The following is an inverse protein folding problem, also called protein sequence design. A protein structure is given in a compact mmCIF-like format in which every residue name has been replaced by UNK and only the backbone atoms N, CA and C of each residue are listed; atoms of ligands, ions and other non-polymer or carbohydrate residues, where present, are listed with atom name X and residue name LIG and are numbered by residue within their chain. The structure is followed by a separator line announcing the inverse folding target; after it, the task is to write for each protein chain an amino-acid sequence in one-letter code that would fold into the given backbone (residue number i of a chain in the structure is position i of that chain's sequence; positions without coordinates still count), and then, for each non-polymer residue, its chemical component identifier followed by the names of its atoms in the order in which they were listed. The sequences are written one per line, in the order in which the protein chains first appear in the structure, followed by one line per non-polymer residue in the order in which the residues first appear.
data_IF_310661993823
#
_entry.id   IF_310661993823
#
_cell.length_a   1.000
_cell.length_b   1.000
_cell.length_c   1.000
_cell.angle_alpha   90.00
_cell.angle_beta   90.00
_cell.angle_gamma   90.00
#
_symmetry.space_group_name_H-M   'P 1'
#
loop_
_entity.id
_entity.type
_entity.pdbx_description
1 polymer ?
#
# COMPACT_ATOMS: atom_id res chain seq x y z
N UNK A 1 3.96 -10.21 -19.75
CA UNK A 1 2.85 -10.00 -18.27
C UNK A 1 3.68 -8.66 -17.83
N UNK A 2 2.47 -7.94 -17.69
CA UNK A 2 2.82 -6.59 -17.38
C UNK A 2 2.71 -6.42 -15.46
N UNK A 3 3.86 -6.25 -15.01
CA UNK A 3 3.95 -5.83 -13.14
C UNK A 3 3.81 -4.39 -13.19
N UNK A 4 3.45 -4.14 -11.78
CA UNK A 4 2.95 -3.00 -11.41
C UNK A 4 3.86 -2.66 -9.93
N UNK A 5 4.98 -1.67 -10.26
CA UNK A 5 5.22 -0.69 -8.83
C UNK A 5 5.19 -0.01 -8.43
N UNK A 6 4.20 0.39 -7.00
CA UNK A 6 3.51 1.59 -7.08
C UNK A 6 5.18 1.93 -5.62
N UNK A 7 4.94 2.98 -5.91
CA UNK A 7 6.83 3.61 -5.13
C UNK A 7 5.96 4.51 -3.74
N UNK A 8 6.31 4.21 -2.73
CA UNK A 8 5.86 5.28 -1.66
C UNK A 8 7.33 5.83 -1.02
N UNK A 9 7.19 7.04 -0.94
CA UNK A 9 8.30 7.51 -0.09
C UNK A 9 7.89 7.31 1.48
N UNK A 10 8.81 6.95 2.32
CA UNK A 10 8.76 6.38 3.42
C UNK A 10 9.99 7.17 4.17
N UNK A 11 9.40 7.28 6.39
CA UNK A 11 10.20 7.80 6.93
C UNK A 11 11.36 6.77 7.74
N UNK A 12 10.95 5.92 7.91
CA UNK A 12 12.13 5.23 8.12
C UNK A 12 11.56 3.29 7.37
N UNK A 13 12.70 3.09 6.57
CA UNK A 13 12.83 1.76 5.67
C UNK A 13 12.28 0.62 6.46
N UNK A 14 12.83 0.61 7.88
CA UNK A 14 12.77 -0.80 8.21
C UNK A 14 11.84 -0.97 8.94
N UNK A 15 10.70 0.05 9.54
CA UNK A 15 9.68 0.77 10.38
C UNK A 15 8.67 0.13 9.02
N UNK A 16 8.64 0.64 8.26
CA UNK A 16 7.51 0.45 7.07
C UNK A 16 7.96 -0.80 6.56
N UNK A 17 9.00 -1.72 6.10
CA UNK A 17 9.39 -2.92 5.89
C UNK A 17 8.55 -4.00 6.63
N UNK A 18 8.56 -3.78 7.86
CA UNK A 18 8.10 -4.90 9.34
C UNK A 18 6.25 -4.35 8.93
N UNK A 19 5.72 -3.48 8.70
CA UNK A 19 4.47 -2.88 8.47
C UNK A 19 4.00 -3.67 7.20
N UNK A 20 4.36 -3.51 6.22
CA UNK A 20 3.79 -4.09 4.82
C UNK A 20 4.13 -5.66 4.85
N UNK A 21 5.44 -5.94 5.34
CA UNK A 21 5.37 -7.85 5.64
C UNK A 21 4.33 -8.44 6.77
N UNK A 22 3.59 -7.59 7.64
CA UNK A 22 2.96 -7.65 8.42
C UNK A 22 1.16 -7.87 8.13
N UNK A 23 1.28 -6.73 6.70
CA UNK A 23 0.02 -6.77 5.95
C UNK A 23 -0.30 -7.56 4.93
N UNK A 24 0.75 -8.56 4.63
CA UNK A 24 1.10 -9.61 3.59
C UNK A 24 1.49 -9.73 2.64
N UNK A 25 2.88 -9.02 2.79
CA UNK A 25 3.54 -8.67 1.29
C UNK A 25 4.47 -9.46 2.08
N UNK A 26 5.71 -9.69 0.95
CA UNK A 26 7.22 -10.38 0.80
C UNK A 26 8.21 -9.82 0.28
N UNK A 27 8.90 -9.45 1.27
CA UNK A 27 10.23 -8.62 0.81
C UNK A 27 11.17 -9.57 -0.06
N UNK A 28 11.38 -9.00 -1.22
CA UNK A 28 11.99 -9.26 -2.49
C UNK A 28 13.46 -9.00 -2.17
N UNK A 29 14.72 -9.76 -1.62
CA UNK A 29 15.41 -9.30 -1.30
C UNK A 29 16.71 -9.23 -2.33
N UNK A 30 16.53 -9.60 -3.24
CA UNK A 30 17.42 -9.61 -4.74
C UNK A 30 16.93 -8.13 -5.05
N UNK A 31 15.98 -7.42 -4.80
CA UNK A 31 15.26 -6.11 -5.40
C UNK A 31 15.35 -5.11 -3.81
N UNK A 32 16.14 -5.45 -3.12
CA UNK A 32 15.97 -4.12 -1.51
C UNK A 32 17.40 -4.05 -1.12
N UNK A 33 17.72 -3.07 -1.03
CA UNK A 33 19.02 -2.70 0.36
C UNK A 33 18.56 -1.38 0.87
N UNK A 34 19.87 -0.71 1.27
CA UNK A 34 19.09 0.40 2.55
C UNK A 34 18.24 1.50 1.74
N UNK A 35 18.17 1.69 0.42
CA UNK A 35 17.59 2.72 -0.02
C UNK A 35 15.98 2.24 0.14
N UNK A 36 15.84 0.90 -0.37
CA UNK A 36 14.43 0.43 -0.88
C UNK A 36 14.11 -1.09 -0.39
N UNK A 37 12.94 -0.95 -0.47
CA UNK A 37 12.36 -2.57 0.27
C UNK A 37 11.06 -2.84 -1.37
N UNK A 38 11.57 -3.92 -1.73
CA UNK A 38 10.58 -4.40 -3.05
C UNK A 38 9.55 -5.36 -2.26
N UNK A 39 8.34 -4.67 -1.94
CA UNK A 39 7.39 -5.79 -1.20
C UNK A 39 6.29 -6.25 -2.36
N UNK A 40 6.19 -7.85 -2.31
CA UNK A 40 5.55 -8.41 -3.50
C UNK A 40 4.58 -8.72 -2.87
N UNK A 41 3.53 -8.22 -3.34
CA UNK A 41 1.96 -8.87 -3.00
C UNK A 41 1.89 -10.48 -3.57
N UNK A 42 2.17 -10.57 -4.87
CA UNK A 42 2.06 -11.43 -5.59
C UNK A 42 3.30 -11.38 -7.30
N UNK A 43 2.98 -11.87 -8.18
CA UNK A 43 4.05 -11.85 -9.18
C UNK A 43 3.61 -10.82 -10.15
N UNK A 44 3.04 -9.72 -10.00
CA UNK A 44 2.30 -9.11 -10.41
C UNK A 44 2.13 -7.74 -10.02
N UNK A 45 1.95 -7.51 -8.68
CA UNK A 45 1.65 -6.57 -7.92
C UNK A 45 3.09 -6.50 -6.81
N UNK A 46 3.70 -5.34 -6.42
CA UNK A 46 4.54 -4.57 -5.54
C UNK A 46 4.50 -3.54 -5.44
N UNK A 47 4.74 -3.08 -3.55
CA UNK A 47 5.31 -2.13 -3.28
C UNK A 47 6.62 -2.24 -3.26
N UNK A 48 6.98 -0.73 -3.59
CA UNK A 48 8.46 -0.54 -3.25
C UNK A 48 8.55 0.61 -2.39
N UNK A 49 8.86 0.34 -0.97
CA UNK A 49 9.17 1.61 -0.05
C UNK A 49 10.45 2.28 -0.36
N UNK A 50 10.62 3.66 -0.71
CA UNK A 50 11.87 3.89 -0.29
C UNK A 50 12.19 5.18 0.30
N UNK A 51 13.31 5.37 0.95
CA UNK A 51 13.80 6.24 1.71
C UNK A 51 13.59 7.63 0.79
N UNK A 52 13.44 8.93 1.70
CA UNK A 52 12.89 9.87 1.43
C UNK A 52 14.05 10.30 0.54
N UNK A 53 15.05 10.35 0.96
CA UNK A 53 16.30 10.67 -0.01
C UNK A 53 16.67 9.67 -1.48
N UNK A 54 16.01 8.38 -1.41
CA UNK A 54 15.92 7.89 -2.78
C UNK A 54 15.21 8.55 -3.27
N UNK A 55 13.48 8.34 -3.14
CA UNK A 55 12.59 8.84 -3.86
C UNK A 55 13.09 9.92 -4.53
N UNK A 56 13.64 11.25 -3.86
CA UNK A 56 13.91 12.39 -4.40
C UNK A 56 14.93 12.01 -5.90
N UNK A 57 15.53 11.17 -6.16
CA UNK A 57 16.10 11.37 -7.43
C UNK A 57 15.25 10.96 -8.51
N UNK A 58 14.38 10.45 -8.57
CA UNK A 58 12.85 9.88 -9.72
C UNK A 58 12.02 11.35 -9.55
N UNK A 59 12.38 12.39 -9.13
CA UNK A 59 11.20 12.95 -9.29
C UNK A 59 11.76 14.49 -9.72
N UNK A 60 12.89 14.82 -10.11
CA UNK A 60 13.25 15.63 -10.63
C UNK A 60 13.23 17.02 -9.78
N UNK A 61 12.90 17.84 -10.06
CA UNK A 61 13.27 19.14 -8.87
C UNK A 61 11.90 19.34 -7.54
N UNK A 62 10.91 18.36 -8.00
CA UNK A 62 9.52 18.65 -7.06
C UNK A 62 10.42 17.95 -6.01
N UNK A 63 9.18 18.28 -4.50
CA UNK A 63 9.49 17.87 -3.38
C UNK A 63 8.73 16.69 -3.26
N UNK A 64 9.64 16.11 -2.82
CA UNK A 64 8.71 14.80 -1.78
C UNK A 64 7.50 14.83 -0.92
N UNK A 65 6.23 14.59 -1.62
CA UNK A 65 5.25 15.18 -0.37
C UNK A 65 5.24 14.27 1.21
N UNK A 66 4.54 15.18 1.83
CA UNK A 66 4.25 14.32 2.74
C UNK A 66 2.82 13.66 2.97
N UNK A 67 2.57 12.35 2.64
CA UNK A 67 1.49 11.51 2.30
C UNK A 67 0.47 11.94 3.55
N UNK A 68 1.16 12.35 5.06
CA UNK A 68 -0.01 12.62 5.78
C UNK A 68 -0.92 13.80 5.71
N UNK A 69 -0.09 15.08 4.59
CA UNK A 69 -1.26 16.38 4.33
C UNK A 69 -1.35 15.92 3.18
N UNK A 70 -0.45 15.43 2.58
CA UNK A 70 -1.17 15.46 0.81
C UNK A 70 -0.99 14.65 -0.22
N UNK A 71 -1.61 14.22 -0.58
CA UNK A 71 -2.52 12.85 -1.40
C UNK A 71 -2.10 13.08 -2.72
N UNK A 72 -1.11 12.40 -3.50
CA UNK A 72 -0.52 12.29 -4.71
C UNK A 72 -0.77 10.97 -5.29
N UNK A 73 -1.59 9.70 -4.74
CA UNK A 73 -1.74 8.88 -5.95
C UNK A 73 -3.09 7.78 -4.93
N UNK A 74 -3.61 7.27 -5.01
CA UNK A 74 -4.38 6.06 -4.36
C UNK A 74 -4.23 4.98 -4.88
N UNK A 75 -3.77 3.80 -4.06
CA UNK A 75 -3.32 2.62 -4.77
C UNK A 75 -4.48 1.26 -4.59
N UNK A 76 -5.06 1.15 -5.71
CA UNK A 76 -6.16 0.28 -5.84
C UNK A 76 -5.88 -1.19 -6.09
N UNK A 77 -6.43 -1.85 -5.38
CA UNK A 77 -5.63 -3.44 -6.26
C UNK A 77 -7.22 -4.42 -5.43
N UNK A 78 -7.71 -5.25 -6.30
CA UNK A 78 -8.02 -6.24 -6.08
C UNK A 78 -8.14 -7.60 -5.21
N UNK A 79 -8.96 -7.72 -4.21
CA UNK A 79 -8.17 -9.08 -3.62
C UNK A 79 -9.49 -10.30 -3.88
N UNK A 80 -9.76 -11.28 -3.63
CA UNK A 80 -10.44 -12.63 -4.05
C UNK A 80 -11.72 -12.62 -3.42
N UNK A 81 -11.69 -11.85 -2.14
CA UNK A 81 -12.78 -12.21 -1.55
C UNK A 81 -13.09 -11.06 -0.61
N UNK A 82 -14.72 -10.90 0.00
CA UNK A 82 -14.73 -9.59 1.23
C UNK A 82 -13.95 -9.82 2.14
N UNK A 83 -13.53 -11.38 2.70
CA UNK A 83 -12.71 -11.75 4.07
C UNK A 83 -11.21 -11.03 4.23
N UNK A 84 -11.19 -11.31 3.11
CA UNK A 84 -9.48 -11.07 2.40
C UNK A 84 -9.25 -9.38 2.56
N UNK A 85 -10.22 -8.52 1.93
CA UNK A 85 -10.39 -6.98 2.11
C UNK A 85 -10.42 -6.35 3.74
N UNK A 86 -11.03 -7.51 4.50
CA UNK A 86 -11.62 -7.13 6.03
C UNK A 86 -10.59 -7.87 6.61
N UNK A 87 -9.88 -8.61 6.35
CA UNK A 87 -8.70 -9.21 6.87
C UNK A 87 -7.10 -8.10 6.66
N UNK A 88 -7.06 -7.65 5.47
CA UNK A 88 -6.01 -6.71 4.94
C UNK A 88 -6.17 -5.36 6.26
N UNK A 89 -7.17 -4.78 5.92
CA UNK A 89 -7.57 -3.57 6.77
C UNK A 89 -7.44 -3.35 7.56
N UNK A 90 -7.78 -4.73 9.13
CA UNK A 90 -7.41 -4.81 10.32
C UNK A 90 -5.98 -5.35 10.65
N UNK A 91 -5.29 -5.95 9.66
CA UNK A 91 -4.05 -6.19 10.12
C UNK A 91 -3.40 -4.70 9.94
N UNK A 92 -3.72 -3.85 9.18
CA UNK A 92 -3.11 -2.84 9.12
C UNK A 92 -3.24 -1.82 10.30
N UNK A 93 -4.49 -1.86 10.78
CA UNK A 93 -4.65 -1.82 12.18
C UNK A 93 -4.30 -2.05 13.52
N UNK A 94 -3.78 -2.81 13.27
CA UNK A 94 -3.71 -4.26 14.21
C UNK A 94 -2.32 -3.50 14.56
N UNK A 95 -1.80 -3.04 13.78
CA UNK A 95 0.16 -2.91 13.36
C UNK A 95 0.37 -0.91 13.14
N UNK A 96 -0.74 -0.55 13.70
CA UNK A 96 -0.43 0.90 13.85
C UNK A 96 -0.99 1.86 12.65
N UNK A 97 -1.44 1.61 11.78
CA UNK A 97 -1.81 1.99 10.54
C UNK A 97 -3.33 2.10 10.93
N UNK A 98 -4.25 2.84 9.71
CA UNK A 98 -5.67 2.72 9.94
C UNK A 98 -6.47 2.98 8.76
N UNK A 99 -7.36 1.97 8.33
CA UNK A 99 -8.84 2.19 7.40
C UNK A 99 -9.85 2.93 8.00
N UNK A 100 -10.41 3.23 6.73
CA UNK A 100 -11.98 4.10 6.76
C UNK A 100 -12.40 3.67 5.53
N UNK A 101 -13.93 3.64 5.31
CA UNK A 101 -14.66 3.94 4.23
C UNK A 101 -14.77 4.97 3.68
N UNK A 102 -14.52 4.91 2.67
CA UNK A 102 -14.65 6.29 1.48
C UNK A 102 -16.23 6.57 1.25
N UNK A 103 -16.34 5.69 0.46
CA UNK A 103 -17.30 5.66 -0.10
C UNK A 103 -19.11 4.56 0.20
N UNK A 104 -19.90 4.91 1.14
CA UNK A 104 -20.59 4.48 1.61
C UNK A 104 -21.89 4.27 1.11
N UNK A 105 -23.05 3.18 1.19
CA UNK A 105 -23.92 2.83 0.81
C UNK A 105 -24.22 1.94 -0.33
N UNK A 106 -22.83 1.21 -0.50
CA UNK A 106 -22.65 0.12 -1.29
C UNK A 106 -22.94 -1.39 -0.73
N UNK A 107 -23.65 -2.26 -0.97
CA UNK A 107 -24.06 -3.11 -0.54
C UNK A 107 -22.69 -4.16 -0.21
N UNK A 108 -22.69 -4.92 0.52
CA UNK A 108 -21.32 -5.93 0.68
C UNK A 108 -21.81 -6.91 0.05
N UNK A 109 -22.49 -7.52 -0.82
CA UNK A 109 -22.81 -8.63 -1.90
C UNK A 109 -22.00 -8.10 -3.21
N UNK A 110 -22.21 -6.18 -3.48
CA UNK A 110 -21.76 -6.04 -4.56
C UNK A 110 -19.90 -5.72 -4.26
N UNK A 111 -19.62 -4.71 -3.51
CA UNK A 111 -18.29 -4.65 -3.19
C UNK A 111 -18.07 -3.93 -2.26
N UNK A 112 -16.88 -4.98 -1.20
CA UNK A 112 -16.32 -4.37 0.03
C UNK A 112 -15.03 -3.88 -0.93
N UNK A 113 -14.80 -2.40 0.06
CA UNK A 113 -12.72 -1.67 -0.12
C UNK A 113 -12.89 -0.81 0.76
N UNK A 114 -11.79 -0.87 1.24
CA UNK A 114 -11.46 0.45 2.31
C UNK A 114 -10.21 0.92 1.92
N UNK A 115 -10.30 2.49 2.42
CA UNK A 115 -8.80 3.13 2.41
C UNK A 115 -8.39 2.42 3.39
N UNK A 116 -6.99 2.30 3.22
CA UNK A 116 -6.00 1.20 3.85
C UNK A 116 -4.68 2.50 4.31
N UNK A 117 -4.38 3.09 5.71
CA UNK A 117 -3.76 4.45 5.25
C UNK A 117 -2.18 3.79 6.26
N UNK A 118 -1.19 3.51 5.33
CA UNK A 118 -0.02 3.20 6.12
C UNK A 118 0.81 3.57 7.02
N UNK A 119 1.84 3.75 7.78
CA UNK A 119 2.95 4.48 9.15
C UNK A 119 3.00 5.51 8.14
N UNK A 120 3.18 5.63 7.09
CA UNK A 120 3.69 6.90 6.40
C UNK A 120 2.16 8.37 6.13
N UNK A 121 1.01 7.14 6.05
CA UNK A 121 0.32 8.24 5.15
C UNK A 121 -0.18 7.98 3.83
N UNK A 122 0.63 6.89 3.13
CA UNK A 122 0.01 6.31 1.74
C UNK A 122 -1.09 5.35 1.90
N UNK A 123 -2.00 5.85 0.74
CA UNK A 123 -3.31 4.88 0.72
C UNK A 123 -3.25 3.93 0.24
N UNK A 124 -3.58 2.90 0.98
CA UNK A 124 -3.74 1.74 -0.55
C UNK A 124 -5.41 1.41 -0.82
N UNK A 125 -5.81 0.80 -1.57
CA UNK A 125 -7.33 0.50 -1.71
C UNK A 125 -7.66 -0.81 -2.13
N UNK A 126 -7.76 -1.58 -0.80
CA UNK A 126 -7.65 -2.62 -0.85
C UNK A 126 -9.33 -3.13 -1.40
N UNK A 127 -9.76 -4.13 -2.41
CA UNK A 127 -11.01 -3.68 -2.72
C UNK A 127 -11.89 -5.53 -3.47
N UNK A 128 -12.78 -5.81 -3.19
CA UNK A 128 -13.75 -6.96 -4.14
C UNK A 128 -14.59 -6.56 -4.43
N UNK A 129 -15.00 -6.80 -5.60
CA UNK A 129 -16.03 -6.67 -6.35
C UNK A 129 -16.92 -7.94 -7.21
N UNK A 130 -18.49 -8.01 -6.81
CA UNK A 130 -18.68 -8.85 -7.02
C UNK A 130 -18.40 -9.24 -8.87
N UNK A 131 -18.56 -10.35 -9.18
CA UNK A 131 -18.53 -10.69 -10.81
C UNK A 131 -19.85 -11.03 -11.37
N UNK A 132 -19.92 -10.20 -12.43
CA UNK A 132 -21.66 -9.98 -13.55
C UNK A 132 -22.07 -11.55 -13.34
#
# INVERSE_FOLDING_TARGET
MTMVFANFPVRDLEIATEFYTKLGFTMNEQYSDENASAMAWNDTFFVMLLTRDFYKRFIGNRQVADPKTTSGALVAFSLDSPEEVRAFAKRAQDNGGEYYTAIEGIPDDQMVGFEVVDLDGNILEPSWMANE
#
